data_IF_679548206170
#
_entry.id   IF_679548206170
#
_cell.length_a   1.000
_cell.length_b   1.000
_cell.length_c   1.000
_cell.angle_alpha   90.00
_cell.angle_beta   90.00
_cell.angle_gamma   90.00
#
_symmetry.space_group_name_H-M   'P 1'
#
loop_
_entity.id
_entity.type
_entity.pdbx_description
1 polymer ?
#
# COMPACT_ATOMS: atom_id res chain seq x y z
N UNK A 1 -24.91 -14.43 -8.16
CA UNK A 1 -24.27 -13.87 -6.72
C UNK A 1 -22.69 -14.18 -6.64
N UNK A 2 -21.57 -13.04 -6.15
CA UNK A 2 -20.60 -13.61 -5.67
C UNK A 2 -19.29 -12.16 -6.18
N UNK A 3 -19.55 -11.15 -7.27
CA UNK A 3 -19.07 -10.13 -7.61
C UNK A 3 -18.84 -8.69 -7.00
N UNK A 4 -18.70 -9.41 -5.23
CA UNK A 4 -18.36 -8.41 -4.45
C UNK A 4 -16.69 -7.84 -5.37
N UNK A 5 -17.21 -6.34 -5.89
CA UNK A 5 -16.40 -5.46 -6.43
C UNK A 5 -14.73 -5.27 -6.05
N UNK A 6 -14.20 -6.05 -7.47
CA UNK A 6 -13.20 -5.59 -7.65
C UNK A 6 -12.29 -4.75 -7.90
N UNK A 7 -12.91 -3.17 -7.24
CA UNK A 7 -12.33 -2.29 -6.46
C UNK A 7 -11.15 -2.51 -6.06
N UNK A 8 -10.27 -3.12 -6.49
CA UNK A 8 -9.15 -4.28 -5.40
C UNK A 8 -7.99 -3.32 -4.96
N UNK A 9 -7.29 -3.69 -3.95
CA UNK A 9 -6.39 -3.48 -3.47
C UNK A 9 -5.30 -3.62 -4.60
N UNK A 10 -5.14 -3.95 -5.89
CA UNK A 10 -4.27 -4.40 -6.89
C UNK A 10 -4.30 -3.30 -7.71
N UNK A 11 -5.43 -2.35 -7.75
CA UNK A 11 -5.29 -1.15 -8.39
C UNK A 11 -4.70 0.07 -7.24
N UNK A 12 -4.94 -0.19 -6.28
CA UNK A 12 -4.02 0.43 -5.28
C UNK A 12 -2.45 0.40 -5.20
N UNK A 13 -2.00 -0.83 -5.12
CA UNK A 13 -0.84 -1.02 -5.41
C UNK A 13 -0.28 -0.99 -6.44
N UNK A 14 -0.74 -1.27 -7.90
CA UNK A 14 -0.35 -0.29 -9.01
C UNK A 14 -0.25 0.65 -9.05
N UNK A 15 -1.15 1.67 -8.47
CA UNK A 15 -1.07 2.82 -8.57
C UNK A 15 -0.09 3.57 -7.14
N UNK A 16 0.01 2.55 -6.47
CA UNK A 16 1.79 3.17 -5.58
C UNK A 16 2.66 2.83 -6.64
N UNK A 17 3.07 1.83 -7.40
CA UNK A 17 4.33 1.27 -8.39
C UNK A 17 4.08 2.49 -8.73
N UNK A 18 3.17 3.20 -9.71
CA UNK A 18 2.94 4.45 -10.61
C UNK A 18 3.50 5.75 -9.98
N UNK A 19 3.28 5.74 -8.84
CA UNK A 19 3.81 7.01 -7.98
C UNK A 19 4.94 6.74 -7.35
N UNK A 20 5.95 5.73 -8.28
CA UNK A 20 7.31 5.20 -7.75
C UNK A 20 7.75 5.01 -6.35
N UNK A 21 6.51 4.08 -5.81
CA UNK A 21 6.79 2.97 -4.40
C UNK A 21 7.17 1.27 -5.09
N UNK A 22 8.34 1.05 -4.71
CA UNK A 22 8.67 -0.15 -4.57
C UNK A 22 8.06 -0.97 -3.69
N UNK A 23 7.77 -2.25 -4.02
CA UNK A 23 7.21 -3.06 -3.17
C UNK A 23 7.85 -4.48 -2.91
N UNK A 24 8.53 -4.75 -1.88
CA UNK A 24 9.23 -5.79 -1.62
C UNK A 24 8.22 -6.73 -1.15
N UNK A 25 8.47 -8.18 -1.88
CA UNK A 25 7.80 -9.05 -1.59
C UNK A 25 5.93 -8.87 -1.43
N UNK A 26 5.83 -7.98 -3.16
CA UNK A 26 4.16 -8.00 -3.65
C UNK A 26 3.27 -9.60 -3.45
N UNK A 27 3.89 -10.50 -4.00
CA UNK A 27 3.08 -11.79 -3.72
C UNK A 27 2.77 -11.99 -2.57
N UNK A 28 3.08 -12.06 -1.15
CA UNK A 28 2.96 -11.63 -0.10
C UNK A 28 2.16 -11.27 0.43
N UNK A 29 2.16 -9.58 0.47
CA UNK A 29 1.27 -8.41 0.42
C UNK A 29 0.26 -9.00 -0.16
N UNK A 30 -0.18 -9.09 -1.41
CA UNK A 30 -1.36 -9.68 -2.46
C UNK A 30 -2.07 -10.81 -1.81
N UNK A 31 -1.55 -11.67 -1.61
CA UNK A 31 -2.14 -12.89 -0.67
C UNK A 31 -2.39 -12.20 0.77
N UNK A 32 -2.10 -11.81 1.53
CA UNK A 32 -2.54 -11.52 2.93
C UNK A 32 -4.04 -10.77 2.64
N UNK A 33 -3.90 -9.68 1.64
CA UNK A 33 -4.50 -8.26 1.03
C UNK A 33 -6.08 -9.10 0.67
N UNK A 34 -5.82 -10.14 0.03
CA UNK A 34 -7.02 -11.16 -0.70
C UNK A 34 -7.43 -11.80 0.33
N UNK A 35 -6.52 -12.83 1.15
CA UNK A 35 -7.52 -13.13 2.37
C UNK A 35 -8.09 -12.36 3.55
N UNK A 36 -8.13 -11.29 3.56
CA UNK A 36 -8.39 -10.00 4.44
C UNK A 36 -9.96 -9.82 4.13
N UNK A 37 -10.82 -10.16 4.27
CA UNK A 37 -11.86 -9.31 4.63
C UNK A 37 -12.29 -7.77 4.26
N UNK A 38 -11.25 -7.49 4.81
CA UNK A 38 -10.73 -6.21 4.88
C UNK A 38 -9.29 -5.47 4.63
N UNK A 39 -9.14 -5.88 3.44
CA UNK A 39 -7.65 -5.63 2.72
C UNK A 39 -7.32 -4.38 3.57
N UNK A 40 -7.87 -2.96 3.57
CA UNK A 40 -7.59 -1.68 4.12
C UNK A 40 -6.78 -1.77 5.63
N UNK A 41 -7.62 -2.84 6.23
CA UNK A 41 -6.96 -3.26 7.65
C UNK A 41 -5.91 -3.85 7.85
N UNK A 42 -5.90 -5.08 6.81
CA UNK A 42 -4.17 -5.70 6.75
C UNK A 42 -3.70 -4.80 6.40
N UNK A 43 -3.68 -4.48 5.32
CA UNK A 43 -2.77 -3.13 4.60
C UNK A 43 -2.05 -2.19 6.03
N UNK A 44 -2.85 -1.63 6.64
CA UNK A 44 -2.19 -0.64 7.85
C UNK A 44 -1.47 -1.54 8.36
N UNK A 45 -2.29 -2.76 9.14
CA UNK A 45 -1.10 -3.68 9.66
C UNK A 45 0.39 -3.78 9.24
N UNK A 46 0.27 -4.34 7.52
CA UNK A 46 1.50 -4.59 7.11
C UNK A 46 2.20 -3.88 6.69
N UNK A 47 1.85 -2.28 6.77
CA UNK A 47 2.53 -1.28 6.53
C UNK A 47 3.44 -1.08 7.63
N UNK A 48 2.26 -0.95 9.14
CA UNK A 48 3.32 -1.53 10.50
C UNK A 48 4.24 -2.32 10.26
N UNK A 49 3.68 -3.64 10.79
CA UNK A 49 4.90 -4.93 10.88
C UNK A 49 5.25 -6.04 9.64
N UNK A 50 4.77 -5.16 8.35
CA UNK A 50 4.91 -5.78 7.15
C UNK A 50 6.95 -5.88 6.76
N UNK A 51 7.80 -5.33 8.14
CA UNK A 51 8.95 -5.88 8.06
C UNK A 51 9.15 -7.37 8.54
N UNK A 52 8.32 -7.53 9.53
CA UNK A 52 8.67 -9.12 9.67
C UNK A 52 8.36 -10.13 8.87
N UNK A 53 7.42 -9.59 7.67
CA UNK A 53 6.98 -10.40 6.84
C UNK A 53 7.89 -10.31 5.93
N UNK A 54 8.94 -9.64 5.60
CA UNK A 54 9.99 -9.04 4.48
C UNK A 54 9.01 -8.69 3.53
N UNK A 55 7.71 -7.76 3.48
CA UNK A 55 7.35 -6.47 2.80
C UNK A 55 7.94 -5.95 3.13
N UNK A 56 8.43 -4.76 2.46
CA UNK A 56 8.74 -3.48 2.89
C UNK A 56 8.30 -2.58 1.19
N UNK A 57 8.08 -1.24 1.44
CA UNK A 57 7.51 -0.24 1.19
C UNK A 57 9.19 0.56 0.65
N UNK A 58 9.51 0.76 -0.25
CA UNK A 58 10.61 1.61 -0.25
C UNK A 58 10.44 2.66 -1.60
N UNK A 59 10.75 3.68 -1.61
CA UNK A 59 11.24 4.51 -2.68
C UNK A 59 11.70 3.80 -3.87
N UNK A 60 11.36 4.22 -5.21
CA UNK A 60 12.04 3.46 -6.46
C UNK A 60 13.08 4.50 -6.83
N UNK A 61 13.93 4.81 -5.64
CA UNK A 61 14.80 6.24 -6.36
C UNK A 61 14.55 7.31 -7.14
N UNK A 62 13.40 7.21 -7.88
CA UNK A 62 12.84 8.16 -8.90
C UNK A 62 12.54 9.60 -8.09
N UNK A 63 12.49 9.75 -6.99
CA UNK A 63 11.13 10.64 -6.09
C UNK A 63 10.06 10.25 -6.09
N UNK A 64 9.42 9.71 -5.34
CA UNK A 64 8.02 9.27 -5.30
C UNK A 64 7.19 10.55 -5.12
N UNK A 65 6.09 10.24 -6.01
CA UNK A 65 5.50 11.36 -6.58
C UNK A 65 3.97 11.52 -5.02
N UNK A 66 4.12 12.06 -3.92
CA UNK A 66 3.62 12.03 -3.31
C UNK A 66 2.05 12.41 -3.43
N UNK A 67 2.00 13.02 -4.64
CA UNK A 67 0.37 13.57 -4.86
C UNK A 67 -0.20 12.22 -5.45
N UNK A 68 0.65 11.46 -6.57
CA UNK A 68 -0.14 10.39 -6.44
C UNK A 68 -1.01 9.63 -5.62
N UNK A 69 0.82 9.21 -4.66
CA UNK A 69 0.32 8.45 -3.31
C UNK A 69 -0.99 8.90 -2.84
N UNK A 70 -1.05 9.84 -2.97
CA UNK A 70 -2.43 11.20 -1.72
C UNK A 70 -3.88 10.89 -2.79
N UNK A 71 -3.58 10.58 -3.90
CA UNK A 71 -4.41 10.58 -4.62
C UNK A 71 -5.15 8.91 -4.74
N UNK A 72 -4.38 7.90 -4.73
CA UNK A 72 -4.32 7.03 -4.91
C UNK A 72 -5.05 6.46 -3.33
N UNK A 73 -4.96 7.04 -1.97
CA UNK A 73 -5.12 6.99 -0.70
C UNK A 73 -6.50 7.59 -0.72
N UNK A 74 -6.56 8.68 -0.91
CA UNK A 74 -8.16 9.53 -1.33
C UNK A 74 -9.35 8.73 -1.80
N UNK A 75 -8.61 8.39 -3.17
CA UNK A 75 -9.54 7.35 -4.39
C UNK A 75 -9.94 5.93 -3.53
N UNK A 76 -9.16 5.34 -2.71
CA UNK A 76 -9.72 4.04 -1.61
C UNK A 76 -9.70 4.89 -0.81
N UNK A 77 -10.19 5.43 -0.01
CA UNK A 77 -10.44 6.47 1.21
C UNK A 77 -10.10 5.64 2.38
N UNK A 78 -8.51 5.85 2.34
CA UNK A 78 -7.87 5.17 3.68
C UNK A 78 -7.39 6.53 4.19
N UNK A 79 -7.56 5.80 5.69
CA UNK A 79 -7.47 7.46 6.46
C UNK A 79 -5.98 7.99 6.49
N UNK A 80 -6.33 9.42 6.16
CA UNK A 80 -4.93 10.19 6.54
C UNK A 80 -4.08 10.11 7.41
N UNK A 81 -4.36 9.63 8.59
CA UNK A 81 -3.18 8.74 9.40
C UNK A 81 -2.79 7.45 8.69
N UNK A 82 -2.89 6.79 7.89
CA UNK A 82 -2.62 5.63 7.63
C UNK A 82 -1.60 6.23 6.69
N UNK A 83 -2.03 6.98 5.32
CA UNK A 83 -1.26 7.56 4.07
C UNK A 83 0.38 8.35 5.15
N UNK A 84 -0.19 9.37 6.75
CA UNK A 84 1.05 9.76 7.14
C UNK A 84 2.20 8.80 7.70
N UNK A 85 1.87 8.14 8.24
CA UNK A 85 2.21 6.80 8.74
C UNK A 85 2.98 6.03 7.38
N UNK A 86 2.29 5.69 6.30
CA UNK A 86 2.90 4.82 5.59
C UNK A 86 3.97 6.15 4.67
N UNK A 87 3.96 7.29 4.20
CA UNK A 87 4.94 8.39 4.07
C UNK A 87 5.92 8.60 5.10
N UNK A 88 5.80 8.42 6.43
CA UNK A 88 6.67 8.60 7.46
C UNK A 88 7.41 6.97 7.26
N UNK A 89 7.00 6.04 7.03
CA UNK A 89 7.73 4.76 6.77
C UNK A 89 8.86 5.31 5.87
N UNK A 90 8.85 5.30 4.75
CA UNK A 90 8.98 5.58 3.49
C UNK A 90 10.04 6.39 3.20
N UNK A 91 9.97 7.53 3.89
CA UNK A 91 11.28 8.79 4.07
C UNK A 91 11.97 8.02 5.55
N UNK A 92 11.45 7.12 6.15
CA UNK A 92 12.57 6.65 7.09
C UNK A 92 13.61 5.69 6.95
N UNK A 93 13.74 4.86 5.81
CA UNK A 93 14.37 4.23 4.79
C UNK A 93 15.19 5.20 4.22
N UNK A 94 15.60 5.99 4.10
CA UNK A 94 16.97 6.98 3.55
C UNK A 94 17.82 7.38 4.49
#
# INVERSE_FOLDING_TARGET
MGSLSTESYEQFLDSLKQAGVEISNERELRERLAEAQRWRFAFATLAANGRQLGIRFQDAGCSVNNADIHRAFARFQIPENLETTFAASLRADH
#
